data_IF_747896908521
#
_entry.id   IF_747896908521
#
_cell.length_a   1.000
_cell.length_b   1.000
_cell.length_c   1.000
_cell.angle_alpha   90.00
_cell.angle_beta   90.00
_cell.angle_gamma   90.00
#
_symmetry.space_group_name_H-M   'P 1'
#
loop_
_entity.id
_entity.type
_entity.pdbx_description
1 polymer ?
#
# COMPACT_ATOMS: atom_id res chain seq x y z
N UNK A 1 -16.99 -16.75 47.26
CA UNK A 1 -15.91 -16.63 47.08
C UNK A 1 -14.87 -17.33 46.97
N UNK A 2 -14.92 -18.47 47.91
CA UNK A 2 -13.69 -19.54 48.19
C UNK A 2 -13.28 -20.06 46.54
N UNK A 3 -14.76 -20.86 45.82
CA UNK A 3 -14.44 -21.61 45.36
C UNK A 3 -14.34 -20.87 44.26
N UNK A 4 -14.30 -19.69 43.07
CA UNK A 4 -14.17 -18.67 42.43
C UNK A 4 -12.60 -18.65 42.33
N UNK A 5 -11.38 -18.32 43.66
CA UNK A 5 -10.20 -18.58 43.54
C UNK A 5 -9.91 -20.10 43.48
N UNK A 6 -10.61 -21.08 44.14
CA UNK A 6 -9.90 -22.46 43.40
C UNK A 6 -10.35 -23.05 41.60
N UNK A 7 -11.24 -21.95 41.22
CA UNK A 7 -11.38 -22.47 39.51
C UNK A 7 -9.72 -21.52 39.26
N UNK A 8 -9.99 -19.88 39.32
CA UNK A 8 -8.49 -19.88 38.55
C UNK A 8 -7.76 -20.05 38.89
N UNK A 9 -7.63 -20.75 39.81
CA UNK A 9 -5.93 -21.63 40.30
C UNK A 9 -5.85 -22.42 39.53
N UNK A 10 -6.88 -23.67 39.31
CA UNK A 10 -7.15 -24.56 38.82
C UNK A 10 -6.75 -24.29 37.19
N UNK A 11 -7.29 -23.49 36.61
CA UNK A 11 -6.95 -22.64 35.30
C UNK A 11 -5.96 -22.39 34.87
N UNK A 12 -5.32 -21.98 36.03
CA UNK A 12 -3.34 -21.30 36.28
C UNK A 12 -2.94 -22.67 35.95
N UNK A 13 -2.99 -23.84 36.52
CA UNK A 13 -2.29 -25.26 36.24
C UNK A 13 -2.58 -25.73 35.19
N UNK A 14 -3.88 -25.86 34.39
CA UNK A 14 -4.41 -26.38 32.97
C UNK A 14 -3.23 -25.64 32.13
N UNK A 15 -3.46 -24.59 32.23
CA UNK A 15 -2.70 -23.59 31.16
C UNK A 15 -1.19 -23.53 31.05
N UNK A 16 -0.56 -23.79 32.60
CA UNK A 16 0.70 -23.76 32.62
C UNK A 16 1.53 -25.16 32.81
N UNK A 17 0.44 -26.18 32.24
CA UNK A 17 0.52 -27.47 32.20
C UNK A 17 0.88 -27.49 30.83
N UNK A 18 0.29 -27.16 30.12
CA UNK A 18 -0.05 -27.11 28.80
C UNK A 18 0.94 -26.19 27.74
N UNK A 19 1.44 -25.41 28.13
CA UNK A 19 2.64 -24.35 28.19
C UNK A 19 3.94 -25.03 28.20
N UNK A 20 3.97 -25.79 29.40
CA UNK A 20 5.33 -26.99 29.60
C UNK A 20 5.59 -28.10 28.74
N UNK A 21 4.33 -28.74 28.76
CA UNK A 21 4.22 -29.23 27.67
C UNK A 21 4.66 -29.25 26.00
N UNK A 22 4.10 -27.89 25.74
CA UNK A 22 4.84 -27.36 24.20
C UNK A 22 6.27 -27.08 24.22
N UNK A 23 6.72 -27.04 25.34
CA UNK A 23 7.91 -26.64 25.53
C UNK A 23 9.00 -27.64 25.22
N UNK A 24 8.71 -28.48 26.44
CA UNK A 24 9.40 -30.34 25.47
C UNK A 24 9.26 -30.73 24.38
N UNK A 25 7.89 -30.72 23.68
CA UNK A 25 8.29 -30.92 22.19
C UNK A 25 8.87 -30.46 21.62
N UNK A 26 9.23 -28.64 21.52
CA UNK A 26 10.11 -27.86 20.97
C UNK A 26 11.35 -28.34 21.37
N UNK A 27 11.59 -28.42 22.60
CA UNK A 27 12.61 -29.20 22.64
C UNK A 27 13.65 -30.48 22.13
N UNK A 28 12.38 -31.45 22.26
CA UNK A 28 12.50 -32.83 21.78
C UNK A 28 12.92 -32.76 20.23
N UNK A 29 12.28 -31.82 19.38
CA UNK A 29 12.39 -31.58 18.03
C UNK A 29 13.84 -31.18 17.68
N UNK A 30 14.34 -29.73 18.56
CA UNK A 30 15.58 -29.38 18.21
C UNK A 30 16.74 -30.62 18.41
N UNK A 31 16.51 -31.15 20.02
CA UNK A 31 17.34 -32.81 20.05
C UNK A 31 17.70 -33.62 19.00
N UNK A 32 16.55 -33.78 18.08
CA UNK A 32 16.70 -34.80 17.29
C UNK A 32 17.29 -34.00 15.90
N UNK A 33 17.35 -33.24 15.73
CA UNK A 33 17.84 -32.54 14.81
C UNK A 33 19.35 -32.28 14.81
N UNK A 34 19.72 -32.38 16.08
CA UNK A 34 20.87 -32.14 16.30
C UNK A 34 22.18 -33.44 15.93
N UNK A 35 21.48 -34.32 15.74
CA UNK A 35 22.02 -35.69 15.57
C UNK A 35 23.30 -35.46 13.83
N UNK A 36 25.24 -35.91 14.96
CA UNK A 36 25.66 -35.56 13.27
C UNK A 36 25.76 -37.01 12.83
N UNK A 37 25.70 -36.60 11.52
CA UNK A 37 25.43 -37.82 10.88
C UNK A 37 26.76 -37.43 10.37
N UNK A 38 27.35 -38.75 10.22
CA UNK A 38 29.04 -38.83 10.08
C UNK A 38 29.16 -38.91 8.33
N UNK A 39 29.90 -38.08 7.80
CA UNK A 39 29.54 -37.66 6.71
C UNK A 39 30.98 -38.95 6.13
N UNK A 40 30.09 -39.61 5.11
CA UNK A 40 30.79 -40.76 4.11
C UNK A 40 31.51 -39.92 3.34
N UNK A 41 32.68 -39.99 2.91
CA UNK A 41 34.06 -39.34 2.28
C UNK A 41 33.57 -39.10 0.84
N UNK A 42 33.14 -38.51 0.52
CA UNK A 42 32.65 -37.67 -1.02
C UNK A 42 34.11 -37.49 -1.46
N UNK A 43 34.69 -38.45 -2.68
CA UNK A 43 35.72 -37.70 -3.38
C UNK A 43 35.28 -36.68 -4.41
N UNK A 44 35.88 -35.43 -4.76
CA UNK A 44 35.87 -34.83 -5.43
C UNK A 44 36.36 -35.05 -6.87
N UNK A 45 35.53 -34.77 -7.86
CA UNK A 45 36.29 -34.92 -9.13
C UNK A 45 36.91 -33.48 -9.14
N UNK A 46 37.83 -33.55 -9.83
CA UNK A 46 38.27 -32.02 -10.34
C UNK A 46 37.59 -31.28 -11.42
N UNK A 47 36.70 -30.70 -11.38
CA UNK A 47 36.08 -29.70 -12.03
C UNK A 47 36.92 -29.48 -13.30
N UNK A 48 36.61 -29.17 -14.42
CA UNK A 48 37.61 -29.13 -15.43
C UNK A 48 37.17 -27.47 -15.66
N UNK A 49 38.35 -26.48 -15.82
CA UNK A 49 38.47 -24.77 -15.87
C UNK A 49 37.27 -24.82 -17.14
N UNK A 50 36.42 -24.49 -17.08
CA UNK A 50 35.35 -24.12 -18.70
C UNK A 50 36.39 -22.60 -19.42
N UNK A 51 37.01 -22.94 -20.28
CA UNK A 51 36.97 -21.21 -21.20
C UNK A 51 36.34 -20.63 -21.48
N UNK A 52 36.23 -19.58 -20.70
CA UNK A 52 35.35 -18.38 -21.33
C UNK A 52 35.76 -17.96 -22.81
N UNK A 53 35.27 -18.53 -23.54
CA UNK A 53 34.99 -17.65 -24.81
C UNK A 53 34.57 -16.14 -24.87
N UNK A 54 35.08 -14.90 -25.11
CA UNK A 54 35.11 -13.81 -24.98
C UNK A 54 34.16 -13.50 -26.37
N UNK A 55 32.94 -12.91 -26.14
CA UNK A 55 32.31 -12.48 -27.61
C UNK A 55 32.88 -11.34 -28.09
N UNK A 56 33.61 -11.58 -29.36
CA UNK A 56 34.09 -10.15 -30.13
C UNK A 56 32.90 -9.24 -29.96
N UNK A 57 33.02 -7.89 -29.91
CA UNK A 57 32.35 -7.23 -30.02
C UNK A 57 32.37 -6.80 -31.55
N UNK A 58 31.09 -7.10 -32.20
CA UNK A 58 30.58 -6.88 -34.17
C UNK A 58 30.42 -5.06 -33.65
N UNK A 59 31.51 -4.35 -35.17
CA UNK A 59 31.08 -2.97 -35.37
C UNK A 59 29.82 -3.06 -35.77
N UNK A 60 29.19 -1.83 -35.27
CA UNK A 60 27.60 -1.08 -35.68
C UNK A 60 28.69 -0.35 -36.42
N UNK A 61 27.76 -0.31 -37.97
CA UNK A 61 27.95 0.96 -38.57
C UNK A 61 27.36 2.12 -38.24
N UNK A 62 27.95 3.33 -38.01
CA UNK A 62 27.37 4.04 -38.36
C UNK A 62 26.22 4.90 -39.21
N UNK A 63 25.08 4.34 -39.51
CA UNK A 63 24.18 4.80 -40.22
C UNK A 63 23.34 6.29 -39.95
N UNK A 64 23.80 7.29 -40.50
CA UNK A 64 24.22 9.05 -40.95
C UNK A 64 22.85 8.80 -41.49
N UNK A 65 21.31 9.30 -40.71
CA UNK A 65 20.69 9.83 -41.04
C UNK A 65 20.18 10.76 -41.85
N UNK A 66 19.70 10.31 -43.08
CA UNK A 66 19.35 11.44 -44.14
C UNK A 66 18.36 13.02 -43.48
N UNK A 67 19.02 14.22 -44.23
CA UNK A 67 17.92 15.26 -43.70
C UNK A 67 16.67 14.99 -44.29
N UNK A 68 15.27 14.48 -43.63
CA UNK A 68 14.35 14.99 -44.36
C UNK A 68 13.95 16.26 -44.67
N UNK A 69 13.45 15.90 -45.83
CA UNK A 69 13.10 17.39 -47.17
C UNK A 69 11.45 17.53 -46.11
N UNK A 70 11.19 18.64 -45.26
CA UNK A 70 9.72 19.21 -44.96
C UNK A 70 9.50 19.68 -46.30
N UNK A 71 8.48 18.88 -47.40
CA UNK A 71 7.69 19.61 -47.62
C UNK A 71 6.42 20.37 -47.28
N UNK A 72 6.39 21.62 -48.14
CA UNK A 72 5.53 22.68 -47.20
C UNK A 72 4.28 21.97 -47.76
N UNK A 73 3.31 21.91 -46.94
CA UNK A 73 1.81 21.96 -46.67
C UNK A 73 1.01 22.64 -47.61
N UNK A 74 0.09 22.38 -48.70
CA UNK A 74 -0.29 23.39 -49.70
C UNK A 74 -1.26 23.92 -48.81
N UNK A 75 -2.01 25.05 -49.20
CA UNK A 75 -2.92 26.54 -48.07
C UNK A 75 -4.38 25.06 -49.13
N UNK A 76 -5.07 25.70 -47.34
CA UNK A 76 -6.83 25.53 -48.28
C UNK A 76 -7.27 26.69 -48.30
N UNK A 77 -7.68 25.76 -49.79
CA UNK A 77 -8.82 26.88 -50.96
C UNK A 77 -10.14 27.04 -50.53
N UNK A 78 -10.24 27.68 -50.65
CA UNK A 78 -12.02 28.73 -50.20
C UNK A 78 -12.96 28.06 -50.43
N UNK A 79 -13.76 27.22 -49.87
CA UNK A 79 -14.81 26.54 -49.69
C UNK A 79 -16.35 27.62 -50.45
N UNK A 80 -16.45 27.48 -51.20
CA UNK A 80 -17.54 28.88 -51.41
C UNK A 80 -19.14 27.45 -51.31
N UNK A 81 -19.96 28.51 -50.73
CA UNK A 81 -21.03 27.89 -50.34
C UNK A 81 -22.03 28.07 -51.77
N UNK A 82 -22.57 27.31 -51.92
CA UNK A 82 -23.85 27.00 -52.93
C UNK A 82 -24.87 25.94 -52.50
N UNK A 83 -25.77 26.13 -52.99
CA UNK A 83 -27.07 25.55 -52.55
C UNK A 83 -27.72 24.96 -53.11
N UNK A 84 -27.89 23.45 -52.82
CA UNK A 84 -28.95 23.01 -53.68
C UNK A 84 -29.46 21.48 -52.73
N UNK A 85 -30.83 22.06 -52.67
CA UNK A 85 -31.69 21.21 -53.19
C UNK A 85 -31.89 19.63 -52.77
N UNK A 86 -33.29 19.85 -52.40
CA UNK A 86 -33.61 18.56 -51.98
C UNK A 86 -34.20 17.12 -53.09
N UNK A 87 -33.52 15.95 -52.71
CA UNK A 87 -34.00 14.86 -53.64
C UNK A 87 -34.11 13.70 -53.00
N UNK A 88 -35.39 13.39 -53.56
CA UNK A 88 -35.79 11.93 -52.45
C UNK A 88 -34.83 10.90 -52.85
N UNK A 89 -35.22 10.11 -51.58
CA UNK A 89 -34.05 8.79 -51.60
C UNK A 89 -35.24 7.45 -51.80
N UNK A 90 -34.85 6.48 -52.41
CA UNK A 90 -35.59 5.57 -52.90
C UNK A 90 -34.83 4.28 -52.40
N UNK A 91 -36.15 3.52 -52.05
CA UNK A 91 -36.60 2.42 -50.45
C UNK A 91 -35.45 1.64 -51.05
N UNK A 92 -34.60 0.56 -49.99
CA UNK A 92 -33.96 -0.22 -50.03
C UNK A 92 -34.86 -1.53 -50.32
N UNK A 93 -33.98 -2.03 -51.11
CA UNK A 93 -34.27 -3.73 -51.47
C UNK A 93 -33.44 -4.79 -50.47
N UNK A 94 -33.89 -5.32 -50.65
CA UNK A 94 -33.95 -7.33 -50.33
C UNK A 94 -32.20 -7.90 -50.60
N UNK A 95 -31.95 -8.47 -49.11
CA UNK A 95 -30.91 -9.46 -49.50
C UNK A 95 -29.69 -9.15 -49.41
N UNK A 96 -28.89 -9.31 -48.09
CA UNK A 96 -27.75 -9.93 -47.97
C UNK A 96 -27.81 -10.81 -46.58
N UNK A 97 -27.29 -12.11 -46.51
CA UNK A 97 -27.15 -13.18 -45.14
C UNK A 97 -26.03 -13.02 -44.62
N UNK A 98 -26.33 -12.63 -43.17
CA UNK A 98 -24.91 -12.93 -42.66
C UNK A 98 -25.02 -13.92 -41.65
N UNK A 99 -23.50 -14.34 -41.25
CA UNK A 99 -23.58 -15.45 -40.58
C UNK A 99 -24.14 -15.49 -39.04
N UNK A 100 -24.82 -16.23 -38.75
CA UNK A 100 -25.20 -16.71 -37.08
C UNK A 100 -24.35 -16.94 -36.53
N UNK A 101 -23.12 -15.83 -35.81
CA UNK A 101 -22.85 -16.78 -34.69
C UNK A 101 -22.76 -15.50 -33.21
N UNK A 102 -24.41 -15.16 -32.92
CA UNK A 102 -24.70 -14.25 -31.97
C UNK A 102 -24.42 -14.77 -30.61
N UNK A 103 -23.47 -14.49 -29.79
CA UNK A 103 -22.97 -14.42 -28.05
C UNK A 103 -24.28 -13.88 -27.64
N UNK A 104 -24.90 -14.85 -26.74
CA UNK A 104 -26.26 -13.78 -26.21
C UNK A 104 -25.91 -13.55 -24.82
N UNK A 105 -25.58 -12.58 -24.92
CA UNK A 105 -25.08 -12.32 -23.43
C UNK A 105 -26.39 -11.86 -21.93
N UNK A 106 -27.81 -12.71 -22.63
CA UNK A 106 -28.42 -12.84 -22.04
C UNK A 106 -28.41 -14.54 -20.70
N UNK A 107 -27.93 -15.20 -21.93
CA UNK A 107 -27.35 -16.64 -21.65
C UNK A 107 -26.22 -16.97 -20.66
N UNK A 108 -25.47 -16.07 -20.28
CA UNK A 108 -24.68 -15.78 -19.63
C UNK A 108 -25.04 -16.05 -18.32
N UNK A 109 -26.22 -14.48 -17.76
CA UNK A 109 -26.66 -14.08 -16.84
C UNK A 109 -27.80 -15.41 -16.61
N UNK A 110 -27.99 -16.48 -17.30
CA UNK A 110 -29.29 -17.54 -16.97
C UNK A 110 -28.30 -18.58 -16.37
N UNK A 111 -27.05 -18.87 -17.04
CA UNK A 111 -26.35 -19.78 -16.10
C UNK A 111 -25.15 -19.35 -15.21
N UNK A 112 -24.91 -18.60 -14.44
CA UNK A 112 -24.51 -18.53 -13.80
C UNK A 112 -25.55 -18.37 -12.47
N UNK A 113 -27.02 -17.63 -12.68
CA UNK A 113 -28.29 -17.98 -11.84
C UNK A 113 -29.01 -19.25 -11.53
N UNK A 114 -28.96 -20.39 -12.40
CA UNK A 114 -28.99 -21.85 -12.45
C UNK A 114 -27.50 -22.43 -11.67
N UNK A 115 -26.69 -22.22 -11.28
CA UNK A 115 -25.60 -23.11 -10.95
C UNK A 115 -25.32 -22.56 -9.83
N UNK A 116 -26.05 -21.26 -8.99
CA UNK A 116 -26.34 -20.61 -7.90
C UNK A 116 -27.44 -21.21 -7.04
N UNK A 117 -28.05 -21.78 -8.19
CA UNK A 117 -29.20 -22.78 -7.29
C UNK A 117 -29.17 -23.96 -7.34
N UNK A 118 -28.10 -24.89 -7.96
CA UNK A 118 -27.81 -26.25 -8.25
C UNK A 118 -26.43 -26.38 -6.85
N UNK A 119 -25.35 -25.26 -6.17
CA UNK A 119 -25.18 -25.52 -5.24
C UNK A 119 -25.90 -26.03 -3.52
N UNK A 120 -25.59 -27.70 -3.35
CA UNK A 120 -26.11 -28.10 -2.60
C UNK A 120 -26.37 -27.35 -1.13
N UNK A 121 -27.62 -27.85 -0.81
CA UNK A 121 -27.98 -27.57 0.89
C UNK A 121 -27.08 -28.53 1.46
N UNK A 122 -26.13 -29.24 1.25
CA UNK A 122 -25.39 -29.95 2.34
C UNK A 122 -24.72 -29.00 3.02
N UNK A 123 -24.35 -27.65 2.58
CA UNK A 123 -23.82 -26.87 3.96
C UNK A 123 -24.20 -25.96 4.61
N UNK A 124 -25.78 -26.31 4.75
CA UNK A 124 -26.97 -26.02 6.08
C UNK A 124 -26.73 -26.84 7.16
N UNK A 125 -26.78 -28.33 6.37
CA UNK A 125 -27.13 -29.28 7.39
C UNK A 125 -25.85 -29.54 8.59
N UNK A 126 -24.66 -29.20 8.10
CA UNK A 126 -23.51 -29.42 9.28
C UNK A 126 -23.54 -28.35 10.23
N UNK A 127 -24.03 -27.04 10.06
CA UNK A 127 -24.11 -26.04 11.33
C UNK A 127 -24.87 -25.71 12.43
N UNK A 128 -25.97 -26.59 12.36
CA UNK A 128 -26.59 -27.14 13.68
C UNK A 128 -26.82 -27.93 14.51
N UNK A 129 -25.19 -27.50 15.18
CA UNK A 129 -24.83 -27.99 16.57
C UNK A 129 -25.18 -27.05 17.18
N UNK A 130 -26.11 -27.47 18.76
CA UNK A 130 -26.59 -26.27 19.54
C UNK A 130 -25.37 -26.02 20.24
N UNK A 131 -25.49 -24.33 20.09
CA UNK A 131 -24.68 -23.21 20.57
C UNK A 131 -25.33 -23.52 22.15
N UNK A 132 -24.29 -24.06 23.29
CA UNK A 132 -24.59 -23.53 24.51
C UNK A 132 -25.24 -22.12 24.44
N UNK A 133 -25.97 -21.64 25.28
CA UNK A 133 -26.16 -20.03 25.16
C UNK A 133 -25.57 -19.66 26.30
N UNK A 134 -24.73 -18.83 25.94
CA UNK A 134 -23.49 -17.98 27.18
C UNK A 134 -24.52 -16.66 27.86
N UNK A 135 -24.88 -16.94 28.58
CA UNK A 135 -25.35 -15.88 29.04
C UNK A 135 -24.56 -14.59 29.08
N UNK A 136 -25.20 -13.10 28.68
CA UNK A 136 -24.75 -11.89 28.15
C UNK A 136 -23.93 -11.65 29.61
N UNK A 137 -22.74 -11.21 29.52
CA UNK A 137 -22.11 -11.31 30.80
C UNK A 137 -22.06 -9.26 30.54
N UNK A 138 -23.02 -8.84 31.57
CA UNK A 138 -22.92 -7.33 31.94
C UNK A 138 -21.65 -6.30 31.69
N UNK A 139 -21.33 -5.72 31.29
CA UNK A 139 -20.17 -5.03 31.68
C UNK A 139 -20.49 -3.99 32.63
N UNK A 140 -19.69 -4.10 34.29
CA UNK A 140 -20.08 -3.42 35.16
C UNK A 140 -18.87 -2.26 35.02
N UNK A 141 -19.36 -1.02 35.36
CA UNK A 141 -18.62 0.12 35.05
C UNK A 141 -17.18 -0.22 36.52
N UNK A 142 -15.88 0.29 35.66
CA UNK A 142 -14.87 0.37 36.36
C UNK A 142 -15.11 2.03 37.03
N UNK A 143 -15.55 1.82 38.62
CA UNK A 143 -15.13 2.86 39.20
C UNK A 143 -13.76 3.25 39.64
N UNK A 144 -13.18 4.33 39.35
CA UNK A 144 -12.07 5.05 40.13
C UNK A 144 -11.98 4.77 41.50
N UNK A 145 -10.13 4.13 41.99
CA UNK A 145 -9.46 4.96 42.60
C UNK A 145 -8.35 3.90 43.07
N UNK A 146 -7.13 4.35 42.18
CA UNK A 146 -5.30 4.01 42.35
C UNK A 146 -4.45 4.92 42.95
N UNK A 147 -4.17 4.75 44.35
CA UNK A 147 -3.35 6.24 44.79
C UNK A 147 -2.15 5.99 44.23
N UNK A 148 -1.77 7.60 43.48
CA UNK A 148 -0.45 7.87 43.46
C UNK A 148 0.82 7.59 44.01
N UNK A 149 1.71 6.87 43.77
CA UNK A 149 2.68 6.48 43.89
C UNK A 149 4.14 7.45 43.69
N UNK A 150 4.37 8.17 44.24
CA UNK A 150 5.43 9.44 43.76
C UNK A 150 7.25 8.77 43.95
N UNK A 151 8.03 8.82 43.07
CA UNK A 151 9.21 8.18 43.48
C UNK A 151 9.85 9.86 43.54
N UNK A 152 10.54 9.52 45.32
CA UNK A 152 11.54 10.49 45.77
C UNK A 152 12.58 10.46 45.35
N UNK A 153 13.38 11.54 44.24
CA UNK A 153 14.85 11.67 43.62
C UNK A 153 15.59 12.11 44.74
N UNK A 154 16.39 10.79 45.30
CA UNK A 154 17.48 11.21 46.15
C UNK A 154 18.63 12.14 45.70
N UNK A 155 18.83 13.30 45.72
CA UNK A 155 19.94 14.30 45.69
C UNK A 155 21.09 13.61 45.80
N UNK A 156 22.11 13.06 45.45
CA UNK A 156 23.39 13.24 46.02
C UNK A 156 24.19 14.40 45.43
N UNK A 157 24.85 14.98 46.14
CA UNK A 157 25.74 16.31 45.67
C UNK A 157 27.04 16.12 46.01
N UNK A 158 27.98 16.95 45.01
CA UNK A 158 29.31 17.43 45.39
C UNK A 158 30.57 16.13 44.97
N UNK A 159 31.89 16.71 45.32
CA UNK A 159 32.89 17.86 44.13
C UNK A 159 34.27 17.50 43.55
N UNK A 160 34.41 17.58 42.74
CA UNK A 160 36.37 17.87 42.82
C UNK A 160 36.36 18.66 41.06
N UNK A 161 36.38 20.04 41.32
CA UNK A 161 37.65 20.95 40.39
C UNK A 161 39.10 20.37 40.75
N UNK A 162 39.49 20.31 38.99
CA UNK A 162 41.02 20.09 38.97
C UNK A 162 41.69 21.02 38.35
N UNK A 163 42.23 22.03 38.80
CA UNK A 163 43.00 23.10 37.45
C UNK A 163 44.57 22.71 37.90
N UNK A 164 44.67 22.70 36.53
CA UNK A 164 46.33 22.23 36.16
C UNK A 164 46.50 22.68 34.69
N UNK A 165 46.57 24.42 34.55
CA UNK A 165 47.44 24.59 34.28
C UNK A 165 48.58 23.71 32.97
N UNK A 166 48.52 24.24 31.83
CA UNK A 166 49.51 24.05 31.00
C UNK A 166 49.86 25.61 30.03
N UNK A 167 50.44 25.79 30.21
CA UNK A 167 50.77 27.37 29.14
C UNK A 167 51.20 27.17 27.61
N UNK A 168 50.91 27.48 26.62
CA UNK A 168 51.34 28.26 25.65
C UNK A 168 52.06 27.30 24.58
N UNK A 169 51.74 26.74 23.19
CA UNK A 169 52.40 27.22 22.12
C UNK A 169 51.48 27.66 21.40
N UNK A 170 51.93 28.87 20.65
CA UNK A 170 51.49 29.57 19.64
C UNK A 170 51.37 28.78 18.07
N UNK A 171 50.10 28.22 18.16
CA UNK A 171 49.87 27.63 17.10
C UNK A 171 48.88 28.62 16.27
N UNK A 172 49.08 29.38 15.17
CA UNK A 172 48.24 30.34 14.38
C UNK A 172 46.74 28.66 14.20
N UNK A 173 45.61 29.32 14.56
CA UNK A 173 44.97 28.20 14.16
C UNK A 173 44.37 29.00 13.06
N UNK A 174 44.45 28.26 11.71
CA UNK A 174 44.40 28.85 10.28
C UNK A 174 42.83 28.99 9.99
N UNK A 175 42.77 30.24 9.74
CA UNK A 175 41.20 30.96 9.69
C UNK A 175 40.48 30.25 8.84
N UNK A 176 40.06 29.18 9.13
CA UNK A 176 38.98 28.43 8.41
C UNK A 176 38.13 29.46 8.34
N UNK A 177 38.64 29.60 6.47
CA UNK A 177 37.63 30.41 5.30
C UNK A 177 36.20 29.74 5.57
N UNK A 178 35.15 30.51 5.84
CA UNK A 178 33.72 29.81 6.11
C UNK A 178 33.61 28.86 4.82
N UNK A 179 33.41 27.49 5.33
CA UNK A 179 33.05 26.76 4.08
C UNK A 179 31.89 26.96 3.86
N UNK A 180 31.86 27.08 2.54
CA UNK A 180 31.04 27.61 1.83
C UNK A 180 29.65 26.83 2.03
N UNK A 181 28.67 27.35 2.24
CA UNK A 181 26.86 26.71 2.67
C UNK A 181 26.85 26.16 1.50
N UNK A 182 26.36 24.67 1.31
CA UNK A 182 26.09 24.69 0.28
C UNK A 182 24.54 25.22 0.12
N UNK A 183 24.74 25.18 -1.89
CA UNK A 183 23.47 26.40 -2.39
C UNK A 183 22.01 25.44 -1.91
N UNK A 184 21.05 25.64 -1.89
CA UNK A 184 19.48 25.34 -0.98
C UNK A 184 19.25 24.50 -2.39
N UNK A 185 18.74 23.21 -2.26
CA UNK A 185 18.51 22.23 -2.89
C UNK A 185 17.21 23.16 -3.81
N UNK A 186 17.57 22.30 -5.26
CA UNK A 186 15.98 22.76 -6.10
C UNK A 186 14.61 22.04 -5.42
N UNK A 187 13.72 23.44 -5.77
CA UNK A 187 12.17 22.61 -4.49
C UNK A 187 11.99 21.07 -5.46
N UNK A 188 11.23 20.53 -4.75
CA UNK A 188 10.63 19.05 -5.42
C UNK A 188 9.70 19.12 -5.95
N UNK A 189 8.72 20.36 -5.55
CA UNK A 189 7.26 20.84 -6.50
C UNK A 189 7.46 21.95 -7.10
N UNK A 190 6.41 22.44 -7.94
CA UNK A 190 5.63 23.79 -8.52
C UNK A 190 4.48 24.06 -8.06
N UNK A 191 3.77 24.86 -7.61
CA UNK A 191 2.78 25.27 -6.86
C UNK A 191 2.18 26.42 -8.25
N UNK A 192 1.16 26.01 -8.43
CA UNK A 192 0.16 27.06 -9.38
C UNK A 192 -0.56 28.13 -8.12
N UNK A 193 -1.31 29.45 -8.58
CA UNK A 193 -2.05 30.33 -8.13
C UNK A 193 -3.62 29.35 -7.69
N UNK A 194 -4.22 28.51 -8.52
CA UNK A 194 -4.95 27.73 -7.86
C UNK A 194 -5.32 26.78 -7.06
N UNK A 195 -4.06 26.25 -6.31
CA UNK A 195 -3.81 25.09 -5.69
C UNK A 195 -3.10 24.00 -6.06
N UNK A 196 -3.07 23.47 -7.29
CA UNK A 196 -2.96 22.69 -7.65
C UNK A 196 -1.10 22.75 -7.70
N UNK A 197 -0.55 22.08 -8.05
CA UNK A 197 0.76 21.41 -7.59
C UNK A 197 1.69 20.54 -8.53
N UNK A 198 2.78 20.47 -8.92
CA UNK A 198 3.50 19.46 -10.12
C UNK A 198 4.50 19.10 -9.25
N UNK A 199 4.77 17.60 -8.90
CA UNK A 199 5.73 16.82 -8.54
C UNK A 199 7.23 16.87 -9.77
N UNK A 200 8.36 17.17 -9.20
CA UNK A 200 9.05 18.08 -10.20
C UNK A 200 9.72 16.35 -10.40
N UNK A 201 10.16 15.58 -10.02
CA UNK A 201 10.95 14.47 -10.01
C UNK A 201 9.97 13.67 -11.01
N UNK A 202 8.75 13.72 -11.00
CA UNK A 202 7.63 12.58 -11.60
C UNK A 202 6.90 13.67 -13.19
N UNK A 203 7.33 14.93 -13.09
CA UNK A 203 6.61 15.37 -14.02
C UNK A 203 4.74 15.56 -13.87
N UNK A 204 4.37 15.51 -12.83
CA UNK A 204 2.75 15.23 -12.29
C UNK A 204 2.30 16.16 -12.13
N UNK A 205 1.41 16.30 -12.06
CA UNK A 205 0.11 17.51 -11.64
C UNK A 205 -0.92 16.96 -10.97
N UNK A 206 -0.55 17.15 -9.42
CA UNK A 206 -1.91 16.87 -8.65
C UNK A 206 -3.33 18.41 -8.41
N UNK A 207 -3.72 18.01 -9.00
CA UNK A 207 -5.04 18.68 -9.13
C UNK A 207 -5.76 18.71 -7.60
N UNK A 208 -6.42 20.31 -7.53
CA UNK A 208 -7.25 20.34 -5.94
C UNK A 208 -6.22 21.64 -5.46
N UNK A 209 -7.33 21.98 -4.43
CA UNK A 209 -6.70 22.79 -3.19
C UNK A 209 -6.52 22.13 -1.81
N UNK A 210 -6.99 20.66 -1.54
CA UNK A 210 -6.67 19.97 -0.13
C UNK A 210 -7.98 20.31 0.29
N UNK A 211 -8.92 20.53 -0.23
CA UNK A 211 -10.31 21.04 1.10
C UNK A 211 -11.11 19.71 0.79
N UNK A 212 -12.56 19.91 1.39
CA UNK A 212 -13.60 19.02 0.90
C UNK A 212 -13.95 19.20 -0.18
N UNK A 213 -14.74 20.46 -0.63
CA UNK A 213 -14.59 20.92 -2.26
C UNK A 213 -14.14 20.40 -2.94
N UNK A 214 -12.86 20.67 -2.86
CA UNK A 214 -11.53 20.59 -3.97
C UNK A 214 -10.51 19.93 -3.58
N UNK A 215 -10.87 18.25 -3.31
CA UNK A 215 -9.36 18.17 -2.86
C UNK A 215 -8.42 17.68 -3.46
N UNK A 216 -7.64 17.59 -2.98
CA UNK A 216 -6.10 16.27 -4.25
C UNK A 216 -6.36 15.54 -4.73
N UNK A 217 -6.65 15.67 -5.91
CA UNK A 217 -6.74 14.35 -6.95
C UNK A 217 -5.29 13.70 -7.06
N UNK A 218 -5.20 12.43 -6.69
CA UNK A 218 -4.25 11.57 -6.55
C UNK A 218 -4.33 10.77 -7.51
N UNK A 219 -2.93 9.76 -8.16
CA UNK A 219 -2.57 8.88 -8.83
C UNK A 219 -1.29 7.91 -8.31
N UNK A 220 -2.20 7.02 -8.51
CA UNK A 220 -0.98 6.15 -8.03
C UNK A 220 0.93 6.38 -8.66
N UNK A 221 1.07 6.97 -9.71
CA UNK A 221 2.10 7.30 -9.75
C UNK A 221 2.64 8.45 -9.24
N UNK A 222 1.80 9.68 -9.05
CA UNK A 222 2.17 10.82 -8.06
C UNK A 222 2.71 10.09 -6.55
N UNK A 223 1.61 9.16 -5.84
CA UNK A 223 2.67 8.51 -4.80
C UNK A 223 3.90 7.90 -4.96
N UNK A 224 3.87 6.80 -6.06
CA UNK A 224 4.93 6.02 -6.02
C UNK A 224 6.51 7.05 -6.60
N UNK A 225 6.37 8.05 -6.95
CA UNK A 225 7.26 9.36 -7.27
C UNK A 225 8.31 9.48 -5.64
N UNK A 226 7.66 9.44 -5.11
CA UNK A 226 8.70 9.24 -3.46
C UNK A 226 9.76 8.44 -3.46
N UNK A 227 9.90 7.24 -4.24
CA UNK A 227 10.86 5.93 -4.00
C UNK A 227 12.35 6.82 -4.33
N UNK A 228 11.65 7.49 -5.18
CA UNK A 228 13.36 8.35 -5.94
C UNK A 228 14.21 8.91 -4.83
N UNK A 229 13.64 9.02 -3.88
CA UNK A 229 14.47 10.17 -2.45
C UNK A 229 13.75 9.41 -1.47
N UNK A 230 12.84 8.41 -0.99
CA UNK A 230 12.61 7.98 0.68
C UNK A 230 12.64 5.76 -0.40
N UNK A 231 14.10 6.01 0.51
CA UNK A 231 14.57 4.36 0.78
C UNK A 231 15.42 3.96 1.65
N UNK A 232 14.58 4.09 2.83
CA UNK A 232 15.93 3.92 4.10
C UNK A 232 16.86 2.69 4.34
N UNK A 233 16.48 1.29 3.24
CA UNK A 233 17.62 0.29 3.40
C UNK A 233 18.58 0.54 2.51
N UNK A 234 18.50 1.90 1.56
CA UNK A 234 19.54 2.17 0.89
C UNK A 234 19.81 3.60 1.29
N UNK A 235 19.89 4.22 2.38
CA UNK A 235 20.39 5.36 3.33
C UNK A 235 19.59 6.84 2.69
N UNK A 236 18.49 6.58 2.00
CA UNK A 236 17.77 7.37 1.31
C UNK A 236 16.57 7.76 2.14
N UNK A 237 16.71 8.22 3.25
CA UNK A 237 15.71 8.82 4.64
C UNK A 237 14.78 10.04 4.47
N UNK A 238 15.02 10.86 3.95
CA UNK A 238 14.70 11.96 3.00
C UNK A 238 13.09 12.15 2.33
N UNK A 239 12.43 12.50 2.98
CA UNK A 239 10.62 12.58 2.71
C UNK A 239 10.78 13.87 1.69
N UNK A 240 10.25 13.82 0.15
CA UNK A 240 10.54 14.95 -0.64
C UNK A 240 9.65 16.18 -0.07
N UNK A 241 9.64 17.30 0.07
CA UNK A 241 9.04 18.36 0.62
C UNK A 241 8.04 18.89 -0.47
N UNK A 242 7.28 18.11 -1.34
CA UNK A 242 6.17 18.14 -1.79
C UNK A 242 4.75 17.18 -1.39
N UNK A 243 5.47 16.58 -0.29
CA UNK A 243 4.26 15.66 0.88
C UNK A 243 3.97 16.88 1.80
N UNK A 244 4.66 17.52 2.31
CA UNK A 244 4.25 18.74 3.06
C UNK A 244 2.82 19.63 2.70
N UNK A 245 2.54 19.74 1.50
CA UNK A 245 1.54 19.86 0.87
C UNK A 245 0.45 19.37 1.09
N UNK A 246 0.61 18.13 1.17
CA UNK A 246 -0.43 16.90 1.33
C UNK A 246 -1.08 16.67 2.99
N UNK A 247 0.32 16.58 3.41
CA UNK A 247 0.13 16.71 5.25
C UNK A 247 -1.25 17.52 5.30
N UNK A 248 -2.42 16.23 6.28
CA UNK A 248 -3.57 16.68 7.15
C UNK A 248 -4.98 17.38 6.05
N UNK A 249 -4.40 17.52 4.48
CA UNK A 249 -5.22 17.94 3.98
C UNK A 249 -6.09 16.90 3.10
N UNK A 250 -7.28 17.19 2.40
CA UNK A 250 -8.38 16.30 1.93
C UNK A 250 -7.81 16.06 0.56
N UNK A 251 -7.79 14.31 0.15
CA UNK A 251 -6.74 14.15 -0.46
C UNK A 251 -8.50 12.93 -1.27
N UNK A 252 -8.46 12.61 -2.28
CA UNK A 252 -9.00 11.64 -3.40
C UNK A 252 -8.36 10.72 -4.27
N UNK A 253 -8.27 9.61 -4.02
CA UNK A 253 -7.56 8.41 -4.59
C UNK A 253 -8.75 7.37 -5.16
N UNK A 254 -8.51 6.75 -6.54
CA UNK A 254 -8.83 5.84 -7.21
C UNK A 254 -8.30 4.82 -7.12
N UNK A 255 -8.54 3.39 -6.52
CA UNK A 255 -8.07 1.63 -6.67
C UNK A 255 -8.67 1.16 -6.07
N UNK A 256 -7.99 -0.36 -6.18
CA UNK A 256 -8.37 -1.66 -5.55
C UNK A 256 -8.68 -1.54 -3.99
N UNK A 257 -9.43 -1.89 -3.26
CA UNK A 257 -9.47 -1.97 -2.17
C UNK A 257 -10.16 -3.83 -1.96
N UNK A 258 -8.98 -3.64 -0.49
CA UNK A 258 -8.97 -5.05 0.37
C UNK A 258 -9.67 -4.68 1.31
N UNK A 259 -10.34 -5.88 1.97
CA UNK A 259 -11.11 -5.59 2.92
C UNK A 259 -11.21 -7.03 3.89
N UNK A 260 -10.82 -6.72 5.79
CA UNK A 260 -10.99 -7.76 6.47
C UNK A 260 -11.74 -9.06 5.85
N UNK A 261 -10.93 -9.51 6.09
CA UNK A 261 -11.33 -11.94 5.32
C UNK A 261 -12.33 -11.69 6.32
N UNK A 262 -12.31 -11.47 7.59
CA UNK A 262 -13.78 -12.22 8.90
C UNK A 262 -14.80 -11.14 8.98
N UNK A 263 -14.53 -9.90 8.29
CA UNK A 263 -16.34 -8.87 8.66
C UNK A 263 -16.60 -8.66 6.90
N UNK A 264 -17.88 -8.90 7.24
CA UNK A 264 -19.07 -8.58 5.89
C UNK A 264 -19.40 -6.92 6.22
N UNK A 265 -18.89 -6.04 7.32
CA UNK A 265 -18.69 -4.75 7.39
C UNK A 265 -17.61 -4.41 7.93
N UNK A 266 -16.85 -3.31 7.27
CA UNK A 266 -15.48 -2.61 8.11
C UNK A 266 -15.51 -1.14 8.03
N UNK A 267 -14.66 -0.68 8.80
CA UNK A 267 -13.92 0.65 8.60
C UNK A 267 -13.17 0.86 8.06
N UNK A 268 -12.02 -0.05 8.18
CA UNK A 268 -10.75 -0.34 8.01
C UNK A 268 -10.62 -0.96 6.44
N UNK A 269 -9.89 -0.23 5.72
CA UNK A 269 -9.20 -1.11 4.20
C UNK A 269 -8.13 -0.41 3.60
N UNK A 270 -7.38 -1.51 2.87
CA UNK A 270 -6.85 -1.24 2.11
C UNK A 270 -6.97 -0.62 1.03
N UNK A 271 -6.16 0.37 0.30
CA UNK A 271 -6.68 0.92 -1.31
C UNK A 271 -4.92 0.67 -1.64
N UNK A 272 -5.31 0.16 -2.79
CA UNK A 272 -3.66 -0.43 -3.67
C UNK A 272 -3.91 -0.14 -5.09
N UNK A 273 -2.67 -0.72 -5.41
CA UNK A 273 -2.94 0.49 -7.24
C UNK A 273 -3.35 -1.29 -7.79
N UNK A 274 -2.82 -2.58 -7.61
CA UNK A 274 -3.46 -3.77 -8.10
C UNK A 274 -4.61 -4.27 -7.75
N UNK A 275 -5.55 -5.08 -8.02
CA UNK A 275 -6.32 -6.03 -7.08
C UNK A 275 -5.89 -7.31 -6.76
N UNK A 276 -4.59 -7.63 -7.08
CA UNK A 276 -4.36 -8.79 -6.72
C UNK A 276 -3.03 -8.54 -6.16
N UNK A 277 -2.49 -7.47 -5.17
CA UNK A 277 -1.79 -7.22 -4.26
C UNK A 277 -2.33 -7.25 -3.07
N UNK A 278 -2.04 -7.94 -1.84
CA UNK A 278 -2.62 -8.56 -0.64
C UNK A 278 -3.12 -9.57 -0.54
N UNK A 279 -3.23 -10.28 -1.87
CA UNK A 279 -4.29 -11.61 -1.69
C UNK A 279 -3.53 -12.74 -1.38
N UNK A 280 -4.01 -13.93 -1.28
CA UNK A 280 -3.39 -15.13 -0.40
C UNK A 280 -2.41 -15.45 -2.18
N UNK A 281 -2.54 -14.88 -3.02
CA UNK A 281 -1.90 -15.56 -4.47
C UNK A 281 -1.19 -14.65 -4.74
N UNK A 282 -1.22 -13.54 -4.20
CA UNK A 282 -0.72 -11.90 -4.61
C UNK A 282 0.75 -11.40 -3.88
N UNK A 283 1.39 -10.46 -4.69
CA UNK A 283 2.51 -10.20 -3.95
C UNK A 283 1.99 -9.00 -2.79
N UNK A 284 2.21 -8.75 -2.03
CA UNK A 284 2.01 -8.00 -1.25
C UNK A 284 2.20 -6.96 -1.53
N UNK A 285 1.72 -5.84 -1.53
CA UNK A 285 1.44 -4.19 -2.32
C UNK A 285 2.95 -3.77 -1.50
N UNK A 286 3.96 -2.96 -2.16
CA UNK A 286 4.64 -2.67 -1.71
C UNK A 286 4.22 -0.81 -1.17
N UNK A 287 4.99 -0.24 -0.18
CA UNK A 287 4.38 0.61 0.87
C UNK A 287 4.16 1.95 0.34
N UNK A 288 4.39 1.87 -1.08
CA UNK A 288 4.68 2.91 -2.12
C UNK A 288 3.32 2.91 -2.91
N UNK A 289 2.52 1.98 -3.34
CA UNK A 289 1.68 1.83 -4.03
C UNK A 289 -0.11 0.87 -2.90
N UNK A 290 0.46 1.27 -1.92
CA UNK A 290 -0.98 0.84 -0.85
C UNK A 290 -0.84 2.32 0.17
N UNK A 291 -2.17 2.52 0.59
CA UNK A 291 -2.99 2.99 1.58
C UNK A 291 -3.94 2.76 2.55
N UNK A 292 -3.42 3.30 3.55
CA UNK A 292 -4.06 2.25 4.97
C UNK A 292 -5.58 3.47 4.95
N UNK A 293 -6.59 3.47 5.18
CA UNK A 293 -7.85 3.43 5.07
C UNK A 293 -8.72 3.29 5.76
N UNK A 294 -8.77 4.46 7.01
CA UNK A 294 -10.36 4.33 8.01
C UNK A 294 -11.35 5.51 7.87
N UNK A 295 -12.58 4.73 7.19
CA UNK A 295 -13.15 4.91 7.13
C UNK A 295 -14.22 6.10 8.35
N UNK A 296 -15.05 7.06 7.48
CA UNK A 296 -15.99 7.83 8.53
C UNK A 296 -17.21 7.04 9.43
N UNK A 297 -18.02 6.06 8.37
CA UNK A 297 -18.65 4.69 8.61
C UNK A 297 -18.34 3.73 8.51
N UNK A 298 -19.09 2.38 9.15
CA UNK A 298 -18.96 1.01 8.85
C UNK A 298 -19.70 1.15 7.07
N UNK A 299 -18.80 0.23 6.01
CA UNK A 299 -19.41 0.42 4.78
C UNK A 299 -19.81 -1.50 4.82
N UNK A 300 -20.64 -1.97 4.60
CA UNK A 300 -21.44 -3.19 4.36
C UNK A 300 -20.58 -3.47 2.80
N UNK A 301 -19.98 -4.39 2.94
CA UNK A 301 -19.10 -4.74 1.15
C UNK A 301 -19.87 -5.78 1.03
N UNK A 302 -21.01 -6.32 1.22
CA UNK A 302 -21.49 -7.58 1.19
C UNK A 302 -20.51 -8.56 1.27
N UNK A 303 -20.97 -9.38 -0.26
CA UNK A 303 -19.84 -10.64 -0.82
C UNK A 303 -18.60 -10.63 -1.15
N UNK A 304 -18.08 -9.19 -1.57
CA UNK A 304 -17.21 -8.75 -2.42
C UNK A 304 -15.83 -8.32 -1.61
N UNK A 305 -14.97 -9.44 -0.94
CA UNK A 305 -13.67 -8.93 -0.60
C UNK A 305 -12.93 -8.09 -1.50
N UNK A 306 -13.06 -8.05 -2.23
CA UNK A 306 -12.27 -6.97 -3.14
C UNK A 306 -13.10 -5.76 -4.41
N UNK A 307 -13.12 -4.67 -4.17
CA UNK A 307 -13.82 -3.84 -4.64
C UNK A 307 -12.54 -2.81 -5.89
N UNK A 308 -13.36 -2.21 -6.46
CA UNK A 308 -12.55 -0.68 -6.78
C UNK A 308 -13.37 0.18 -6.96
N UNK A 309 -13.03 1.41 -6.44
CA UNK A 309 -13.56 2.55 -6.57
C UNK A 309 -12.40 3.79 -5.81
N UNK A 310 -13.33 5.24 -5.22
CA UNK A 310 -12.67 5.96 -4.80
C UNK A 310 -12.68 5.97 -3.44
N UNK A 311 -11.51 6.34 -2.42
CA UNK A 311 -11.45 6.98 -1.42
C UNK A 311 -11.24 8.91 -1.10
N UNK A 312 -11.94 9.14 -0.59
CA UNK A 312 -11.92 10.44 0.12
C UNK A 312 -11.51 10.81 1.33
N UNK A 313 -10.62 11.43 1.93
CA UNK A 313 -10.35 11.78 3.22
C UNK A 313 -9.53 12.42 3.55
N UNK A 314 -8.85 12.63 5.01
CA UNK A 314 -7.87 13.43 5.27
C UNK A 314 -6.52 12.52 5.12
N UNK A 315 -5.24 12.59 4.16
CA UNK A 315 -4.22 12.22 4.28
C UNK A 315 -3.09 12.21 4.95
N UNK A 316 -2.75 11.59 5.62
CA UNK A 316 -1.28 11.56 6.79
C UNK A 316 -0.03 10.69 6.02
N UNK A 317 1.30 11.36 6.55
CA UNK A 317 2.29 10.09 6.10
C UNK A 317 2.77 10.03 7.65
N UNK A 318 2.64 8.73 7.76
CA UNK A 318 3.62 8.14 8.90
C UNK A 318 4.73 6.56 8.48
N UNK A 319 5.79 7.13 7.95
CA UNK A 319 6.37 6.08 7.44
C UNK A 319 6.49 5.02 8.74
N UNK A 320 6.14 3.80 8.60
CA UNK A 320 6.48 2.93 9.43
C UNK A 320 7.96 1.67 8.97
N UNK A 321 8.95 2.18 9.29
CA UNK A 321 10.37 1.72 9.14
C UNK A 321 10.67 1.11 10.27
N UNK A 322 11.29 -0.62 9.77
CA UNK A 322 12.00 -1.80 10.76
C UNK A 322 12.91 -2.46 10.03
N UNK A 323 14.27 -1.78 10.81
CA UNK A 323 15.31 -2.63 10.04
C UNK A 323 15.83 -1.54 8.74
N UNK A 324 15.28 -0.47 8.63
CA UNK A 324 15.52 -0.21 7.20
C UNK A 324 14.52 -0.06 6.10
N UNK A 325 13.70 -1.60 6.33
CA UNK A 325 12.40 -1.87 5.66
C UNK A 325 10.99 -0.61 5.74
N UNK A 326 10.68 -0.04 5.06
CA UNK A 326 9.43 0.39 5.04
C UNK A 326 8.51 -0.37 4.96
N UNK A 327 7.51 -0.27 5.76
CA UNK A 327 6.22 -1.73 5.69
C UNK A 327 4.97 -0.89 5.25
N UNK A 328 4.80 0.07 6.04
CA UNK A 328 3.71 1.44 5.60
C UNK A 328 4.15 2.53 5.86
N UNK A 329 3.03 3.56 4.68
CA UNK A 329 3.38 4.89 4.74
C UNK A 329 2.97 5.98 4.66
N UNK A 330 1.37 5.62 3.85
CA UNK A 330 0.81 6.40 3.55
C UNK A 330 -0.74 5.86 4.07
N UNK A 331 -1.80 6.86 4.89
CA UNK A 331 -2.56 6.92 5.86
C UNK A 331 -3.58 7.71 5.32
N UNK A 332 -5.00 7.41 5.09
CA UNK A 332 -6.23 8.27 5.14
C UNK A 332 -7.35 7.95 5.69
N UNK A 333 -7.68 9.03 7.11
CA UNK A 333 -8.46 9.36 7.91
C UNK A 333 -9.63 9.84 7.42
N UNK A 334 -11.21 9.24 8.23
CA UNK A 334 -12.41 9.85 8.13
C UNK A 334 -12.66 10.01 6.24
N UNK A 335 -12.13 8.39 6.15
CA UNK A 335 -12.55 8.46 4.61
C UNK A 335 -14.10 8.48 4.45
N UNK A 336 -14.35 8.68 3.11
CA UNK A 336 -15.67 8.15 2.47
C UNK A 336 -15.53 7.86 1.71
N UNK A 337 -15.84 6.31 1.23
CA UNK A 337 -15.47 5.05 0.12
C UNK A 337 -16.36 5.46 -0.57
N UNK A 338 -16.31 5.48 -2.06
CA UNK A 338 -17.78 5.63 -3.19
C UNK A 338 -16.90 4.14 -4.26
N UNK A 339 -18.12 3.09 -4.47
CA UNK A 339 -17.30 1.90 -5.68
C UNK A 339 -17.54 2.73 -6.92
N UNK A 340 -16.28 1.73 -8.06
CA UNK A 340 -16.82 2.24 -9.42
C UNK A 340 -17.82 2.21 -9.39
N UNK A 341 -18.09 2.51 -11.08
CA UNK A 341 -19.33 2.69 -11.69
C UNK A 341 -20.33 1.32 -11.62
N UNK A 342 -21.09 1.31 -10.41
CA UNK A 342 -22.16 -0.15 -11.14
C UNK A 342 -22.08 -0.76 -9.97
N UNK A 343 -21.41 -0.35 -9.19
CA UNK A 343 -21.91 -1.01 -7.53
C UNK A 343 -22.93 -0.60 -6.52
N UNK A 344 -23.96 -0.89 -6.64
CA UNK A 344 -24.69 0.30 -5.53
C UNK A 344 -24.41 -0.15 -4.16
N UNK A 345 -24.07 0.70 -3.31
CA UNK A 345 -23.99 0.12 -1.54
C UNK A 345 -25.32 0.42 -1.07
N UNK A 346 -25.87 -0.72 -0.74
CA UNK A 346 -26.91 -0.12 0.04
C UNK A 346 -26.77 1.30 0.84
N UNK A 347 -27.98 2.06 0.94
CA UNK A 347 -27.80 3.32 1.47
C UNK A 347 -28.19 3.27 2.62
N UNK A 348 -27.40 3.88 3.72
CA UNK A 348 -27.44 3.49 5.13
C UNK A 348 -27.97 4.96 5.67
#
# INVERSE_FOLDING_TARGET
MRWFWSFILLLCLITGGLYAQRVRAEQQEQAAASEPGDPAPRTRQPRQPRTTEQPQPAATASEQPEPIVVQPEPAPEPVAQDSVAVEQQPEPSTANETPKNAFDPGSLITTMNELRDQLPQELHARNQKPSTELKPVRPEARSTDEPEAKPEIVAKSLPQTNDANVDVAADAKPEILPEAQPAPAAPSYEQRPDGSFRIVSANIWVQGAGTQAEPYVLTWDALKAIEQSYDPKNGKDTLPGWLDLLEGKVVQIEGHSLLPVVASSTRELLMMQNPWDGCCIGVPPTPYDAVEVTLNHEVDFGNSVVGFGSVQGTFYIDPYVVDGWVLGLYIIEDGTYRSGAGVEFPEF
#
